data_IF_954002591619
#
_entry.id   IF_954002591619
#
_cell.length_a   1.000
_cell.length_b   1.000
_cell.length_c   1.000
_cell.angle_alpha   90.00
_cell.angle_beta   90.00
_cell.angle_gamma   90.00
#
_symmetry.space_group_name_H-M   'P 1'
#
loop_
_entity.id
_entity.type
_entity.pdbx_description
1 polymer ?
#
# COMPACT_ATOMS: atom_id res chain seq x y z
N UNK A 1 6.52 -8.89 -10.38
CA UNK A 1 5.02 -8.71 -11.08
C UNK A 1 4.90 -9.92 -11.78
N UNK A 2 4.40 -10.90 -12.04
CA UNK A 2 3.85 -11.93 -12.87
C UNK A 2 2.26 -11.41 -13.81
N UNK A 3 2.84 -12.37 -14.45
CA UNK A 3 1.56 -12.60 -15.82
C UNK A 3 0.33 -13.04 -15.34
N UNK A 4 0.57 -13.67 -14.24
CA UNK A 4 -0.65 -14.49 -13.70
C UNK A 4 -1.15 -14.19 -12.21
N UNK A 5 -2.38 -13.95 -12.19
CA UNK A 5 -3.09 -13.75 -10.91
C UNK A 5 -1.88 -14.78 -9.77
N UNK A 6 -2.11 -13.89 -8.26
CA UNK A 6 -1.72 -14.52 -7.31
C UNK A 6 -1.42 -14.37 -6.42
N UNK A 7 -1.77 -14.96 -4.67
CA UNK A 7 -1.84 -14.91 -3.68
C UNK A 7 -0.93 -15.09 -2.51
N UNK A 8 -0.16 -14.40 -1.48
CA UNK A 8 0.33 -14.43 -0.80
C UNK A 8 -0.01 -14.63 0.51
N UNK A 9 -0.16 -15.65 1.43
CA UNK A 9 -0.55 -16.07 2.56
C UNK A 9 0.76 -15.61 3.50
N UNK A 10 -0.04 -15.12 4.69
CA UNK A 10 0.55 -15.12 6.14
C UNK A 10 -0.28 -15.11 7.12
N UNK A 11 0.27 -15.45 8.23
CA UNK A 11 0.34 -15.74 10.14
C UNK A 11 -0.06 -14.06 10.62
N UNK A 12 -0.76 -13.94 12.02
CA UNK A 12 -0.12 -13.27 12.50
C UNK A 12 0.78 -13.49 13.21
N UNK A 13 0.97 -14.83 13.97
CA UNK A 13 1.67 -14.65 14.87
C UNK A 13 2.82 -15.18 13.96
N UNK A 14 3.81 -15.48 14.00
CA UNK A 14 5.71 -15.95 13.01
C UNK A 14 4.84 -17.50 13.04
N UNK A 15 4.42 -18.34 11.87
CA UNK A 15 4.68 -19.81 11.68
C UNK A 15 3.73 -20.08 12.00
N UNK A 16 2.53 -19.56 12.33
CA UNK A 16 1.36 -20.82 13.02
C UNK A 16 0.14 -19.97 12.19
N UNK A 17 -0.11 -21.26 11.90
CA UNK A 17 -1.79 -21.40 10.96
C UNK A 17 -2.96 -21.45 12.19
N UNK A 18 -2.99 -22.31 13.20
CA UNK A 18 -3.77 -22.22 14.08
C UNK A 18 -3.55 -21.58 15.42
N UNK A 19 -4.72 -21.95 16.48
CA UNK A 19 -4.62 -21.77 17.83
C UNK A 19 -3.09 -22.58 18.44
N UNK A 20 -2.76 -21.71 18.79
CA UNK A 20 -1.03 -22.62 19.90
C UNK A 20 -1.42 -21.99 21.27
N UNK A 21 -1.83 -22.83 22.34
CA UNK A 21 -1.82 -22.44 23.78
C UNK A 21 -0.40 -21.31 24.39
N UNK A 22 0.80 -21.64 23.61
CA UNK A 22 1.98 -20.67 24.54
C UNK A 22 2.77 -19.81 23.32
N UNK A 23 2.30 -18.29 23.43
CA UNK A 23 2.91 -17.55 21.96
C UNK A 23 4.33 -17.13 22.42
N UNK A 24 4.93 -17.26 24.01
CA UNK A 24 5.81 -17.13 24.68
C UNK A 24 7.58 -16.61 23.65
N UNK A 25 7.23 -17.92 22.69
CA UNK A 25 8.30 -18.24 21.47
C UNK A 25 7.90 -17.72 19.95
N UNK A 26 6.80 -17.28 20.26
CA UNK A 26 6.39 -16.64 18.51
C UNK A 26 6.35 -15.11 18.55
N UNK A 27 6.93 -14.46 17.21
CA UNK A 27 6.15 -13.35 17.06
C UNK A 27 5.18 -12.73 16.83
N UNK A 28 4.67 -11.66 17.65
CA UNK A 28 3.07 -11.13 16.72
C UNK A 28 3.34 -10.04 16.24
N UNK A 29 3.04 -10.31 14.38
CA UNK A 29 3.27 -9.15 13.84
C UNK A 29 2.67 -8.00 14.28
N UNK A 30 2.67 -6.46 13.97
CA UNK A 30 2.31 -5.21 14.30
C UNK A 30 1.20 -4.85 13.42
N UNK A 31 0.39 -3.94 13.47
CA UNK A 31 -0.52 -3.66 12.80
C UNK A 31 0.19 -3.22 11.77
N UNK A 32 1.04 -2.24 11.57
CA UNK A 32 2.14 -1.53 10.19
C UNK A 32 2.84 -2.57 9.72
N UNK A 33 3.36 -4.02 10.07
CA UNK A 33 3.98 -5.10 9.58
C UNK A 33 2.82 -5.65 8.58
N UNK A 34 1.76 -5.89 8.95
CA UNK A 34 0.72 -6.27 8.19
C UNK A 34 0.01 -5.61 7.12
N UNK A 35 0.18 -4.19 7.65
CA UNK A 35 -0.30 -3.41 6.38
C UNK A 35 0.81 -3.31 5.23
N UNK A 36 1.83 -3.13 5.62
CA UNK A 36 3.15 -3.22 5.10
C UNK A 36 3.26 -4.61 3.80
N UNK A 37 2.82 -5.79 4.25
CA UNK A 37 2.84 -7.20 3.54
C UNK A 37 1.14 -7.17 2.54
N UNK A 38 0.33 -6.31 3.05
CA UNK A 38 -0.89 -6.25 2.15
C UNK A 38 -0.61 -5.29 1.05
N UNK A 39 -0.20 -4.01 1.41
CA UNK A 39 0.19 -3.03 0.29
C UNK A 39 1.76 -3.53 -0.75
N UNK A 40 2.40 -4.18 -0.29
CA UNK A 40 3.26 -4.78 -0.76
C UNK A 40 2.72 -5.92 -2.05
N UNK A 41 1.80 -7.00 -1.16
CA UNK A 41 1.54 -7.63 -2.63
C UNK A 41 0.57 -7.09 -3.54
N UNK A 42 -0.31 -6.34 -2.79
CA UNK A 42 -1.16 -5.29 -4.17
C UNK A 42 -0.37 -4.62 -4.53
N UNK A 43 0.77 -3.75 -4.74
CA UNK A 43 2.11 -3.15 -5.43
C UNK A 43 2.48 -3.82 -6.27
N UNK A 44 2.60 -5.22 -6.23
CA UNK A 44 2.92 -6.28 -7.02
C UNK A 44 2.03 -6.61 -7.85
N UNK A 45 0.83 -6.27 -7.63
CA UNK A 45 -0.10 -7.07 -8.77
C UNK A 45 -0.88 -8.57 -7.82
N UNK A 46 -0.63 -8.84 -6.83
CA UNK A 46 -0.96 -9.83 -6.03
C UNK A 46 -1.90 -9.22 -5.01
N UNK A 47 -2.87 -10.78 -4.25
CA UNK A 47 -3.71 -10.25 -3.30
C UNK A 47 -2.53 -10.61 -1.97
N UNK A 48 -3.73 -10.48 -1.20
CA UNK A 48 -2.82 -11.31 0.80
C UNK A 48 -4.22 -11.61 1.48
N UNK A 49 -3.91 -13.38 1.59
CA UNK A 49 -4.66 -13.74 2.78
C UNK A 49 -4.01 -13.72 4.27
N UNK A 50 -4.65 -13.21 5.14
CA UNK A 50 -4.34 -12.93 6.53
C UNK A 50 -4.90 -13.83 7.47
N UNK A 51 -4.03 -14.89 8.00
CA UNK A 51 -4.54 -15.78 8.74
C UNK A 51 -4.54 -15.49 10.41
N UNK A 52 -5.75 -15.87 10.93
CA UNK A 52 -5.97 -15.75 12.52
C UNK A 52 -6.22 -16.90 12.96
N UNK A 53 -5.87 -17.56 14.43
CA UNK A 53 -5.77 -18.76 14.90
C UNK A 53 -7.04 -18.23 16.05
N UNK A 54 -8.42 -19.28 15.67
CA UNK A 54 -9.37 -19.17 16.85
C UNK A 54 -8.86 -19.99 18.01
N UNK A 55 -9.12 -19.18 19.11
CA UNK A 55 -9.27 -20.53 20.38
C UNK A 55 -9.92 -21.15 20.31
N UNK A 56 -10.18 -22.55 21.31
CA UNK A 56 -10.57 -23.55 21.48
C UNK A 56 -12.43 -23.25 21.67
N UNK A 57 -12.46 -22.30 21.85
CA UNK A 57 -13.93 -21.95 22.89
C UNK A 57 -14.52 -20.43 21.32
N UNK A 58 -13.39 -21.04 19.95
CA UNK A 58 -14.46 -19.87 18.85
C UNK A 58 -14.14 -18.63 19.18
N UNK A 59 -13.21 -18.24 19.76
CA UNK A 59 -13.08 -16.70 20.22
C UNK A 59 -11.65 -16.40 20.01
N UNK A 60 -10.99 -15.35 19.52
CA UNK A 60 -10.14 -15.06 19.04
C UNK A 60 -8.77 -13.92 20.08
N UNK A 61 -7.66 -14.34 20.30
CA UNK A 61 -7.30 -13.55 21.69
C UNK A 61 -7.14 -12.35 21.67
N UNK A 62 -7.00 -11.06 22.92
CA UNK A 62 -7.18 -10.05 22.60
C UNK A 62 -6.15 -9.67 21.83
N UNK A 63 -5.10 -9.75 21.77
CA UNK A 63 -3.75 -9.37 20.83
C UNK A 63 -4.07 -9.63 19.59
N UNK A 64 -5.06 -10.30 18.43
CA UNK A 64 -5.43 -10.59 17.76
C UNK A 64 -6.52 -9.81 17.38
N UNK A 65 -7.15 -9.73 18.36
CA UNK A 65 -8.43 -8.60 18.14
C UNK A 65 -8.39 -7.25 18.02
N UNK A 66 -7.32 -6.76 18.78
CA UNK A 66 -6.39 -5.72 18.44
C UNK A 66 -5.88 -4.91 17.14
N UNK A 67 -5.36 -6.34 16.66
CA UNK A 67 -4.73 -6.12 15.85
C UNK A 67 -5.55 -6.22 14.33
N UNK A 68 -6.40 -7.54 14.68
CA UNK A 68 -7.41 -7.03 13.61
C UNK A 68 -8.83 -5.10 13.79
N UNK A 69 -9.15 -4.88 14.67
CA UNK A 69 -9.35 -3.57 14.77
C UNK A 69 -8.31 -2.47 14.39
N UNK A 70 -7.37 -2.81 14.40
CA UNK A 70 -6.17 -1.56 14.01
C UNK A 70 -5.68 -1.68 12.23
N UNK A 71 -5.96 -2.70 11.67
CA UNK A 71 -6.16 -2.92 10.41
C UNK A 71 -7.26 -2.55 9.91
N UNK A 72 -8.73 -2.87 10.50
CA UNK A 72 -10.13 -2.70 10.29
C UNK A 72 -10.18 -0.72 9.99
N UNK A 73 -9.76 -0.15 10.62
CA UNK A 73 -9.19 0.95 10.93
C UNK A 73 -8.77 2.21 9.83
N UNK A 74 -7.56 1.10 9.35
CA UNK A 74 -6.87 1.55 8.87
C UNK A 74 -7.36 1.54 7.29
N UNK A 75 -8.36 0.24 7.50
CA UNK A 75 -8.65 0.10 5.69
C UNK A 75 -10.00 0.45 5.70
N UNK A 76 -10.65 1.17 7.05
CA UNK A 76 -11.74 1.63 6.57
C UNK A 76 -11.27 3.81 6.30
N UNK A 77 -10.04 4.08 6.17
CA UNK A 77 -9.85 5.24 5.80
C UNK A 77 -8.62 5.18 4.64
N UNK A 78 -8.01 4.26 4.42
CA UNK A 78 -7.52 4.30 3.31
C UNK A 78 -7.42 2.69 2.46
N UNK A 79 -8.04 2.24 2.45
CA UNK A 79 -8.21 0.67 1.90
C UNK A 79 -8.65 0.54 -0.34
N UNK A 80 -9.71 2.40 -0.08
CA UNK A 80 -9.21 2.98 -1.61
C UNK A 80 -7.86 2.52 -2.55
N UNK A 81 -6.76 2.03 -1.89
CA UNK A 81 -5.44 1.36 -2.55
C UNK A 81 -5.22 0.60 -2.21
N UNK A 82 -6.23 -0.04 -2.05
CA UNK A 82 -6.30 -1.81 -1.99
C UNK A 82 -7.04 -2.38 -2.78
N UNK A 83 -8.81 -2.29 -2.48
CA UNK A 83 -9.64 -2.24 -3.48
C UNK A 83 -9.39 -2.42 -4.54
N UNK A 84 -9.87 -3.48 -5.41
CA UNK A 84 -9.42 -3.78 -6.97
C UNK A 84 -8.15 -2.70 -7.45
N UNK A 85 -6.97 -2.62 -6.45
CA UNK A 85 -6.11 -1.94 -7.26
C UNK A 85 -5.46 -3.11 -7.80
N UNK A 86 -4.39 -2.69 -8.65
CA UNK A 86 -3.42 -3.59 -9.03
C UNK A 86 -1.91 -2.94 -9.21
N UNK A 87 -0.64 -3.56 -9.63
CA UNK A 87 0.54 -2.80 -9.83
C UNK A 87 0.61 -1.57 -10.73
N UNK A 88 0.87 -0.54 -10.59
CA UNK A 88 0.85 0.89 -11.09
C UNK A 88 1.76 1.12 -12.31
N UNK A 89 2.70 -0.35 -12.60
CA UNK A 89 3.92 -0.22 -13.58
C UNK A 89 4.75 1.22 -13.12
N UNK A 90 5.09 1.02 -11.62
CA UNK A 90 5.81 2.76 -11.10
C UNK A 90 7.06 1.76 -10.25
N UNK A 91 8.28 2.22 -10.44
CA UNK A 91 9.50 1.69 -9.38
C UNK A 91 8.99 2.10 -8.18
N UNK A 92 9.36 1.38 -7.03
CA UNK A 92 8.75 1.28 -5.62
C UNK A 92 10.28 2.42 -5.50
N UNK A 93 9.70 3.21 -4.57
CA UNK A 93 10.56 4.73 -4.04
C UNK A 93 10.84 4.03 -2.16
N UNK A 94 11.88 5.16 -1.86
CA UNK A 94 12.17 5.05 -0.74
C UNK A 94 11.00 4.98 0.68
N UNK A 95 10.27 5.91 0.30
CA UNK A 95 9.21 6.15 1.21
C UNK A 95 7.74 5.22 1.48
N UNK A 96 7.75 4.37 0.33
CA UNK A 96 6.91 3.53 0.53
C UNK A 96 6.34 2.91 -1.08
N UNK A 97 4.72 2.99 -1.85
CA UNK A 97 4.53 1.93 -2.58
C UNK A 97 3.40 2.95 -3.58
N UNK A 98 3.68 2.29 -4.71
CA UNK A 98 2.53 2.80 -5.91
C UNK A 98 1.63 1.66 -5.94
N UNK A 99 0.26 1.98 -5.54
CA UNK A 99 -0.59 0.77 -6.25
C UNK A 99 -1.77 1.74 -7.01
N UNK A 100 -2.53 1.15 -8.54
CA UNK A 100 -3.01 1.44 -9.14
C UNK A 100 -4.89 1.21 -9.00
N UNK A 101 -5.85 2.19 -9.87
CA UNK A 101 -6.94 1.66 -9.93
C UNK A 101 -7.40 2.45 -11.26
N UNK A 102 -7.49 2.28 -12.54
CA UNK A 102 -7.57 2.80 -13.68
C UNK A 102 -6.58 4.14 -13.72
N UNK A 103 -6.96 5.48 -13.99
CA UNK A 103 -6.15 6.08 -13.99
C UNK A 103 -5.70 6.95 -12.67
N UNK A 104 -6.35 6.12 -11.12
CA UNK A 104 -5.80 6.75 -10.14
C UNK A 104 -5.20 6.45 -9.64
N UNK A 105 -3.44 6.65 -9.34
CA UNK A 105 -2.48 6.06 -8.66
C UNK A 105 -2.32 6.06 -7.14
N UNK A 106 -2.07 5.20 -6.17
CA UNK A 106 -2.38 5.70 -4.70
C UNK A 106 -0.79 5.49 -4.35
N UNK A 107 -0.12 6.58 -3.59
CA UNK A 107 1.23 6.24 -3.30
C UNK A 107 0.66 6.05 -1.91
N UNK A 108 1.48 5.11 -0.87
CA UNK A 108 1.11 4.52 0.03
C UNK A 108 2.57 4.91 0.79
N UNK A 109 2.33 5.88 1.77
CA UNK A 109 3.49 6.27 2.58
C UNK A 109 3.92 6.05 3.74
N UNK A 110 4.56 4.87 3.71
CA UNK A 110 5.36 4.45 5.16
C UNK A 110 6.31 4.97 5.74
N UNK A 111 7.49 5.67 4.85
CA UNK A 111 8.82 6.23 5.59
C UNK A 111 8.43 8.12 5.23
N UNK A 112 8.31 9.21 6.32
CA UNK A 112 8.63 10.27 6.02
C UNK A 112 9.49 10.71 5.98
N UNK A 113 10.39 11.36 4.47
CA UNK A 113 11.44 12.07 4.60
C UNK A 113 11.42 13.47 5.32
N UNK A 114 12.33 13.47 5.75
CA UNK A 114 12.96 14.60 6.89
C UNK A 114 12.66 16.26 6.01
N UNK A 115 12.65 16.18 4.78
CA UNK A 115 12.54 17.31 3.44
C UNK A 115 11.14 18.06 3.40
N UNK A 116 10.06 16.70 3.82
CA UNK A 116 9.05 16.98 3.53
C UNK A 116 7.99 17.28 2.43
N UNK A 117 9.31 16.24 1.47
CA UNK A 117 9.02 16.45 0.53
C UNK A 117 8.81 14.76 -0.54
N UNK A 118 8.40 13.88 -1.27
CA UNK A 118 8.24 13.09 -1.42
C UNK A 118 8.66 12.69 -2.72
N UNK A 119 9.69 12.32 -3.41
CA UNK A 119 10.35 12.41 -4.33
C UNK A 119 9.60 11.30 -5.35
N UNK A 120 8.76 11.56 -6.64
CA UNK A 120 7.89 11.00 -7.45
C UNK A 120 9.11 10.88 -8.99
N UNK A 121 9.30 9.42 -9.38
CA UNK A 121 9.45 9.47 -10.83
C UNK A 121 8.27 8.41 -11.54
N UNK A 122 7.93 9.47 -12.40
CA UNK A 122 6.86 8.81 -13.28
C UNK A 122 7.41 8.20 -14.77
N UNK A 123 6.72 7.09 -15.12
CA UNK A 123 7.37 6.51 -16.59
C UNK A 123 7.23 7.28 -17.80
N UNK A 124 8.16 7.64 -18.59
CA UNK A 124 7.92 8.57 -19.69
C UNK A 124 6.46 8.53 -20.63
N UNK A 125 6.03 9.86 -20.63
CA UNK A 125 4.94 10.12 -21.29
C UNK A 125 3.59 10.16 -19.62
N UNK A 126 3.81 10.19 -18.91
CA UNK A 126 3.35 10.29 -17.86
C UNK A 126 3.50 11.73 -16.98
N UNK A 127 1.93 12.39 -17.29
CA UNK A 127 2.27 13.71 -15.82
C UNK A 127 1.41 13.44 -14.46
N UNK A 128 1.80 14.28 -13.68
CA UNK A 128 0.75 13.97 -12.71
C UNK A 128 -0.15 15.58 -12.97
N UNK A 129 -1.07 15.62 -12.79
CA UNK A 129 -2.29 16.56 -13.25
C UNK A 129 -2.56 17.24 -11.34
N UNK A 130 -2.90 16.36 -10.72
CA UNK A 130 -3.24 16.56 -9.13
C UNK A 130 -2.84 15.50 -7.88
N UNK A 131 -2.80 15.84 -6.95
CA UNK A 131 -2.13 15.37 -6.02
C UNK A 131 -3.54 15.12 -4.34
N UNK A 132 -4.27 14.41 -3.84
CA UNK A 132 -5.00 15.08 -3.06
C UNK A 132 -4.79 13.95 -1.87
N UNK A 133 -4.96 14.39 -0.53
CA UNK A 133 -5.56 13.44 0.38
C UNK A 133 -6.74 12.53 0.59
N UNK A 134 -6.71 11.75 1.49
CA UNK A 134 -8.28 11.25 1.23
C UNK A 134 -9.49 11.90 2.08
N UNK A 135 -9.04 13.39 2.66
CA UNK A 135 -10.06 14.11 2.81
C UNK A 135 -10.56 14.94 1.51
N UNK A 136 -9.75 14.86 0.77
CA UNK A 136 -9.81 15.81 -0.24
C UNK A 136 -8.97 17.29 -0.45
N UNK A 137 -7.91 16.99 0.30
CA UNK A 137 -7.22 18.40 0.54
C UNK A 137 -6.08 18.12 -0.42
N UNK A 138 -5.85 19.22 -1.36
CA UNK A 138 -5.00 19.44 -2.43
C UNK A 138 -3.79 19.50 -1.71
N UNK A 139 -2.93 18.49 -2.08
CA UNK A 139 -1.16 19.12 -1.82
C UNK A 139 -0.17 19.20 -2.78
N UNK A 140 0.58 20.20 -2.55
CA UNK A 140 1.24 20.64 -3.50
C UNK A 140 2.08 19.64 -5.03
N UNK A 141 1.96 19.99 -5.71
CA UNK A 141 3.37 18.63 -7.10
C UNK A 141 3.90 20.22 -7.71
N UNK A 142 5.07 19.78 -7.89
CA UNK A 142 6.29 21.12 -8.11
C UNK A 142 6.83 19.99 -9.09
N UNK A 143 6.93 19.90 -10.76
CA UNK A 143 7.72 19.25 -11.67
C UNK A 143 9.50 19.78 -10.81
N UNK A 144 10.26 19.13 -10.70
CA UNK A 144 12.07 19.16 -10.79
C UNK A 144 12.68 19.42 -11.98
N UNK A 145 12.50 18.04 -12.65
CA UNK A 145 12.97 17.83 -13.50
C UNK A 145 12.00 16.83 -14.66
N UNK A 146 11.88 16.57 -16.04
CA UNK A 146 11.43 15.61 -16.66
C UNK A 146 10.80 14.28 -15.99
N UNK A 147 9.48 14.01 -16.10
CA UNK A 147 9.12 12.87 -15.55
C UNK A 147 9.90 12.73 -13.72
N UNK A 148 10.34 14.08 -13.74
CA UNK A 148 10.38 13.81 -11.63
C UNK A 148 9.26 15.19 -10.98
N UNK A 149 9.16 14.72 -10.30
CA UNK A 149 8.00 15.41 -9.18
C UNK A 149 8.13 15.28 -7.71
N UNK A 150 8.53 16.60 -6.86
CA UNK A 150 7.97 16.49 -5.55
C UNK A 150 6.53 17.08 -5.19
N UNK A 151 6.11 15.64 -4.31
CA UNK A 151 4.60 15.85 -4.02
C UNK A 151 4.99 16.20 -2.23
N UNK A 152 4.14 16.95 -1.91
CA UNK A 152 4.60 17.57 -0.15
C UNK A 152 3.63 16.81 0.18
N UNK A 153 4.31 16.80 1.36
CA UNK A 153 3.86 15.69 3.09
C UNK A 153 2.62 16.64 3.46
N UNK A 154 1.59 15.64 3.99
CA UNK A 154 0.57 16.67 5.20
C UNK A 154 1.22 16.96 6.35
N UNK A 155 1.24 18.22 6.34
CA UNK A 155 1.71 19.03 7.61
C UNK A 155 1.70 18.45 9.07
N UNK A 156 0.55 17.90 9.21
CA UNK A 156 0.16 16.81 10.54
C UNK A 156 0.55 14.99 10.17
N UNK A 157 1.56 14.65 11.30
CA UNK A 157 1.58 12.75 11.10
C UNK A 157 0.48 12.51 11.41
N UNK A 158 0.04 11.37 10.50
CA UNK A 158 -1.11 10.75 10.79
C UNK A 158 -0.15 9.61 11.96
N UNK A 159 0.83 9.38 11.87
CA UNK A 159 0.98 8.44 12.75
C UNK A 159 0.96 7.14 12.18
N UNK A 160 0.93 7.14 11.17
CA UNK A 160 0.20 5.50 10.90
C UNK A 160 0.32 5.83 8.99
N UNK A 161 1.10 4.41 8.04
CA UNK A 161 1.24 4.55 6.94
C UNK A 161 -0.41 5.35 6.54
N UNK A 162 -0.24 6.30 5.46
CA UNK A 162 -0.84 7.15 4.71
C UNK A 162 -1.11 7.21 3.54
N UNK A 163 -1.63 7.48 2.81
CA UNK A 163 -2.02 7.72 1.25
C UNK A 163 -2.15 8.87 0.58
N UNK A 164 -1.34 9.28 -0.49
CA UNK A 164 -2.34 10.33 -1.46
C UNK A 164 -2.33 9.76 -2.84
N UNK A 165 -3.52 10.32 -3.32
CA UNK A 165 -4.25 9.98 -4.46
C UNK A 165 -3.35 11.07 -5.44
N UNK A 166 -2.68 10.40 -6.83
CA UNK A 166 -2.75 11.30 -7.85
C UNK A 166 -3.40 11.10 -9.08
N UNK A 167 -4.06 12.22 -10.06
CA UNK A 167 -4.58 11.94 -11.15
C UNK A 167 -3.41 12.04 -12.00
N UNK A 168 -3.34 11.09 -12.76
CA UNK A 168 -2.53 11.05 -13.94
C UNK A 168 -2.83 11.30 -15.09
N UNK A 169 -2.32 11.86 -16.44
CA UNK A 169 -2.42 11.86 -17.58
C UNK A 169 -1.54 10.96 -18.11
N UNK A 170 -1.90 9.76 -19.01
CA UNK A 170 -1.03 9.24 -19.90
C UNK A 170 -1.03 9.28 -21.07
N UNK A 171 0.12 9.77 -22.36
CA UNK A 171 0.17 9.21 -23.50
C UNK A 171 0.00 8.39 -24.17
N UNK A 172 -1.20 8.34 -25.00
CA UNK A 172 -1.91 7.15 -25.50
C UNK A 172 -1.01 6.39 -25.68
N UNK A 173 -0.90 4.68 -25.40
CA UNK A 173 0.41 3.51 -25.41
C UNK A 173 1.06 3.65 -24.15
N UNK A 174 1.09 4.33 -23.21
CA UNK A 174 1.90 4.66 -22.37
C UNK A 174 1.44 2.73 -20.82
N UNK A 175 0.20 2.90 -20.44
CA UNK A 175 -0.42 1.36 -19.97
C UNK A 175 -0.05 0.01 -20.49
N UNK A 176 -0.36 0.08 -21.43
CA UNK A 176 -0.59 -1.20 -22.07
C UNK A 176 0.14 -2.47 -22.08
N UNK A 177 1.46 -1.96 -21.98
CA UNK A 177 3.03 -2.89 -21.85
C UNK A 177 3.08 -3.76 -21.01
N UNK A 178 2.78 -3.52 -19.67
CA UNK A 178 3.41 -4.20 -18.52
C UNK A 178 3.21 -5.57 -18.36
N UNK A 179 2.05 -6.34 -19.00
CA UNK A 179 1.27 -7.14 -18.30
C UNK A 179 1.55 -8.26 -19.94
N UNK A 180 1.61 -7.62 -20.95
CA UNK A 180 1.63 -7.90 -22.27
C UNK A 180 3.07 -7.86 -22.37
N UNK A 181 4.39 -7.34 -21.61
CA UNK A 181 5.86 -7.25 -21.99
C UNK A 181 6.45 -8.86 -21.25
N UNK A 182 5.58 -9.35 -20.74
CA UNK A 182 6.01 -10.79 -19.84
C UNK A 182 5.41 -11.61 -21.08
N UNK A 183 4.77 -11.67 -21.95
CA UNK A 183 4.70 -12.59 -23.16
C UNK A 183 5.56 -13.08 -24.09
#
# INVERSE_FOLDING_TARGET
>A
VTKWDWEACMTVPENQWGYHKDWSLSYVKTPIEVIDRIVHAVSMGGNMVVNFGPQPDGDFRSEEKELAMALGCWMKRYGECIYGCDYAGWDKQDWGYYTRKGQEVYMVVFNRPYSGLLKVKVPKGTEIERAVLPDGQVVKVTETARNEYNVAMPSQDPGEPFIIKLQVKEASGATDGYRDALT
#
